data_IF_144248584538
#
_entry.id   IF_144248584538
#
_cell.length_a   1.000
_cell.length_b   1.000
_cell.length_c   1.000
_cell.angle_alpha   90.00
_cell.angle_beta   90.00
_cell.angle_gamma   90.00
#
_symmetry.space_group_name_H-M   'P 1'
#
loop_
_entity.id
_entity.type
_entity.pdbx_description
1 polymer ?
#
# COMPACT_ATOMS: atom_id res chain seq x y z
N UNK A 1 0.16 -8.54 50.40
CA UNK A 1 0.43 -9.89 49.49
C UNK A 1 -0.24 -9.65 48.46
N UNK A 2 -0.14 -9.13 47.14
CA UNK A 2 -0.79 -8.88 45.67
C UNK A 2 -0.33 -10.84 45.26
N UNK A 3 -2.46 -11.36 45.18
CA UNK A 3 -2.31 -12.11 44.54
C UNK A 3 -2.25 -11.83 42.91
N UNK A 4 -1.16 -12.62 42.18
CA UNK A 4 -1.03 -12.71 40.57
C UNK A 4 -2.14 -13.39 39.72
N UNK A 5 -2.82 -12.59 39.25
CA UNK A 5 -3.66 -12.92 38.32
C UNK A 5 -3.16 -13.35 37.08
N UNK A 6 -2.89 -15.02 37.14
CA UNK A 6 -2.50 -15.47 35.67
C UNK A 6 -3.51 -15.82 35.47
N UNK A 7 -4.84 -15.20 34.09
CA UNK A 7 -5.60 -15.80 33.60
C UNK A 7 -4.69 -16.12 32.03
N UNK A 8 -5.29 -17.94 32.05
CA UNK A 8 -4.54 -18.53 30.26
C UNK A 8 -5.12 -17.85 29.76
N UNK A 9 -4.07 -16.47 29.16
CA UNK A 9 -4.98 -15.83 27.80
C UNK A 9 -4.86 -17.13 26.59
N UNK A 10 -6.31 -17.17 26.41
CA UNK A 10 -6.23 -18.17 25.20
C UNK A 10 -5.72 -17.93 24.07
N UNK A 11 -4.32 -19.05 23.58
CA UNK A 11 -3.91 -18.65 22.77
C UNK A 11 -4.56 -19.91 21.52
N UNK A 12 -5.90 -19.43 21.28
CA UNK A 12 -6.59 -19.97 20.32
C UNK A 12 -7.39 -19.24 19.58
N UNK A 13 -6.99 -17.78 18.97
CA UNK A 13 -8.01 -17.24 18.14
C UNK A 13 -6.97 -17.46 16.83
N UNK A 14 -7.22 -18.44 15.69
CA UNK A 14 -7.12 -18.61 14.37
C UNK A 14 -7.17 -17.27 13.74
N UNK A 15 -6.36 -16.79 13.48
CA UNK A 15 -6.05 -15.60 13.35
C UNK A 15 -7.03 -15.10 11.66
N UNK A 16 -8.50 -14.99 12.19
CA UNK A 16 -8.76 -14.60 10.80
C UNK A 16 -8.37 -13.59 10.21
N UNK A 17 -7.34 -14.41 8.74
CA UNK A 17 -6.84 -13.39 7.68
C UNK A 17 -7.64 -12.74 7.44
N UNK A 18 -7.14 -11.70 7.13
CA UNK A 18 -8.15 -9.99 6.39
C UNK A 18 -8.60 -10.22 5.42
N UNK A 19 -9.18 -10.24 4.87
CA UNK A 19 -9.91 -10.08 3.56
C UNK A 19 -9.35 -8.49 2.98
N UNK A 20 -9.15 -8.88 1.59
CA UNK A 20 -8.72 -7.58 0.90
C UNK A 20 -9.19 -6.35 0.98
N UNK A 21 -10.52 -5.94 1.27
CA UNK A 21 -11.42 -4.74 1.74
C UNK A 21 -11.00 -4.64 2.68
N UNK A 22 -10.68 -5.58 4.28
CA UNK A 22 -10.39 -5.02 5.31
C UNK A 22 -9.41 -4.78 5.68
N UNK A 23 -7.85 -4.67 4.77
CA UNK A 23 -6.38 -4.62 5.03
C UNK A 23 -6.65 -3.53 3.92
N UNK A 24 -7.22 -2.80 3.08
CA UNK A 24 -7.59 -1.99 2.49
C UNK A 24 -7.94 -0.58 3.06
N UNK A 25 -8.91 -0.90 3.56
CA UNK A 25 -9.96 -0.44 5.10
C UNK A 25 -8.55 0.05 6.39
N UNK A 26 -7.90 -1.10 6.41
CA UNK A 26 -6.76 -0.49 7.74
C UNK A 26 -5.87 0.26 7.11
N UNK A 27 -5.55 0.14 5.74
CA UNK A 27 -4.44 0.63 5.32
C UNK A 27 -4.95 2.29 5.38
N UNK A 28 -6.43 2.87 4.89
CA UNK A 28 -6.66 3.52 4.99
C UNK A 28 -6.91 4.35 6.32
N UNK A 29 -7.42 3.61 7.61
CA UNK A 29 -7.43 4.42 8.66
C UNK A 29 -6.06 4.19 9.41
N UNK A 30 -5.00 3.84 9.03
CA UNK A 30 -3.39 4.31 9.23
C UNK A 30 -3.29 5.70 8.50
N UNK A 31 -3.44 5.72 7.15
CA UNK A 31 -3.02 6.70 6.76
C UNK A 31 -3.87 7.98 7.01
N UNK A 32 -4.86 8.28 7.62
CA UNK A 32 -5.79 9.09 7.91
C UNK A 32 -5.33 9.54 9.37
N UNK A 33 -4.52 8.67 10.21
CA UNK A 33 -3.70 8.89 11.21
C UNK A 33 -2.38 9.97 11.15
N UNK A 34 -1.96 10.09 9.62
CA UNK A 34 -0.99 11.06 8.87
C UNK A 34 -1.04 11.96 8.93
N UNK A 35 -0.60 13.11 10.01
CA UNK A 35 -1.08 14.25 9.76
C UNK A 35 0.13 15.03 8.68
N UNK A 36 -1.25 16.38 7.49
CA UNK A 36 0.10 16.59 6.88
C UNK A 36 -0.16 15.86 5.32
N UNK A 37 -0.11 14.65 5.74
CA UNK A 37 -0.61 13.63 4.64
C UNK A 37 -1.85 13.76 3.80
N UNK A 38 -1.50 13.47 2.77
CA UNK A 38 -3.03 12.95 1.95
C UNK A 38 -2.75 11.44 1.07
N UNK A 39 -3.94 10.68 1.22
CA UNK A 39 -4.10 9.50 0.57
C UNK A 39 -4.02 9.70 -1.11
N UNK A 40 -2.54 8.99 -1.55
CA UNK A 40 -2.32 9.48 -3.34
C UNK A 40 -2.96 7.94 -4.19
N UNK A 41 -3.08 6.60 -3.52
CA UNK A 41 -2.82 5.62 -4.16
C UNK A 41 -3.44 4.21 -2.76
N UNK A 42 -3.81 4.27 -3.42
CA UNK A 42 -4.89 2.28 -2.39
C UNK A 42 -4.84 1.34 -3.52
N UNK A 43 -3.53 0.23 -3.54
CA UNK A 43 -3.72 -0.82 -4.14
C UNK A 43 -3.62 -2.07 -3.35
N UNK A 44 -4.51 -3.18 -3.76
CA UNK A 44 -4.11 -4.14 -3.39
C UNK A 44 -3.37 -5.37 -3.96
N UNK A 45 -1.99 -5.99 -3.73
CA UNK A 45 -1.43 -6.87 -4.44
C UNK A 45 -1.75 -8.42 -3.99
N UNK A 46 -2.02 -8.75 -4.78
CA UNK A 46 -2.99 -10.35 -4.54
C UNK A 46 -1.90 -11.43 -4.69
N UNK A 47 -0.51 -10.90 -5.15
CA UNK A 47 0.78 -11.96 -5.37
C UNK A 47 1.45 -12.14 -3.79
N UNK A 48 1.58 -10.91 -3.15
CA UNK A 48 1.64 -11.02 -1.35
C UNK A 48 0.30 -10.96 -0.64
N UNK A 49 -0.80 -10.71 -1.12
CA UNK A 49 -1.78 -10.56 -0.39
C UNK A 49 -1.61 -9.10 0.73
N UNK A 50 -1.74 -8.11 0.41
CA UNK A 50 -0.81 -6.89 0.95
C UNK A 50 -1.91 -5.77 0.41
N UNK A 51 -2.37 -4.95 1.50
CA UNK A 51 -2.68 -4.04 0.69
C UNK A 51 -1.32 -2.82 0.94
N UNK A 52 -1.36 -1.99 -0.31
CA UNK A 52 -0.29 -1.19 -0.27
C UNK A 52 -1.40 0.70 -0.24
N UNK A 53 -1.11 1.13 0.71
CA UNK A 53 -1.72 3.11 0.42
C UNK A 53 -0.31 3.86 0.46
N UNK A 54 -0.77 4.66 -0.74
CA UNK A 54 0.33 5.10 -0.84
C UNK A 54 0.12 6.65 -0.01
N UNK A 55 1.02 7.58 0.69
CA UNK A 55 0.62 8.50 1.28
C UNK A 55 1.99 9.91 0.67
N UNK A 56 1.01 11.15 0.40
CA UNK A 56 2.18 11.99 0.24
C UNK A 56 2.19 13.39 0.87
N UNK A 57 3.28 14.25 0.97
CA UNK A 57 2.56 15.24 2.26
C UNK A 57 1.92 16.36 1.37
N UNK A 58 1.86 16.89 2.23
CA UNK A 58 0.75 18.38 1.65
C UNK A 58 1.65 19.50 1.34
N UNK A 59 2.45 20.20 0.99
CA UNK A 59 3.27 20.77 0.85
C UNK A 59 3.33 22.13 1.22
N UNK A 60 3.12 22.33 2.71
CA UNK A 60 3.09 23.42 3.28
C UNK A 60 4.17 23.79 4.14
N UNK A 61 4.40 22.61 4.88
CA UNK A 61 5.93 22.71 5.79
C UNK A 61 7.36 22.99 5.36
N UNK A 62 7.66 23.78 5.55
CA UNK A 62 9.34 24.13 5.32
C UNK A 62 10.34 22.79 5.97
N UNK A 63 10.00 21.66 6.49
CA UNK A 63 10.37 20.43 6.55
C UNK A 63 11.26 19.99 5.10
N UNK A 64 12.32 19.64 5.45
CA UNK A 64 13.52 18.94 4.66
C UNK A 64 12.08 18.01 3.54
N UNK A 65 11.93 17.90 2.40
CA UNK A 65 11.15 17.87 1.85
C UNK A 65 10.87 16.09 1.83
N UNK A 66 9.65 15.79 2.63
CA UNK A 66 9.22 14.48 3.23
C UNK A 66 8.92 13.67 1.72
N UNK A 67 9.25 12.68 1.64
CA UNK A 67 9.34 11.72 1.01
C UNK A 67 7.40 10.92 0.86
N UNK A 68 7.47 10.92 -0.33
CA UNK A 68 6.05 9.88 -0.38
C UNK A 68 6.42 8.71 0.78
N UNK A 69 5.32 8.05 1.04
CA UNK A 69 5.11 6.73 1.89
C UNK A 69 4.54 5.78 1.64
N UNK A 70 4.70 4.71 1.66
CA UNK A 70 3.84 3.72 1.40
C UNK A 70 3.20 2.75 3.00
N UNK A 71 2.51 2.39 3.48
CA UNK A 71 1.59 1.73 4.16
C UNK A 71 1.44 0.68 3.80
N UNK A 72 1.94 -0.44 4.35
CA UNK A 72 1.99 -1.98 3.71
C UNK A 72 1.03 -2.66 4.97
N UNK A 73 -0.34 -3.36 4.58
CA UNK A 73 -0.92 -4.09 5.44
C UNK A 73 -1.13 -5.55 5.38
N UNK A 74 -0.75 -6.70 5.70
CA UNK A 74 -0.68 -7.70 5.73
C UNK A 74 -2.15 -8.60 6.03
N UNK A 75 -2.22 -9.67 5.59
CA UNK A 75 -3.91 -10.62 5.76
C UNK A 75 -3.54 -11.25 7.19
N UNK A 76 -2.26 -10.83 8.35
CA UNK A 76 -2.80 -11.04 9.21
C UNK A 76 -2.68 -9.20 10.46
N UNK A 77 -3.10 -8.83 9.44
CA UNK A 77 -3.44 -7.03 10.00
C UNK A 77 -1.83 -6.45 10.57
N UNK A 78 -0.73 -7.00 10.15
CA UNK A 78 0.70 -6.00 10.83
C UNK A 78 0.39 -5.16 9.54
N UNK A 79 1.58 -3.64 10.00
CA UNK A 79 1.39 -2.76 9.51
C UNK A 79 2.94 -2.18 9.30
N UNK A 80 3.64 -2.28 7.95
CA UNK A 80 4.72 -1.52 7.72
C UNK A 80 4.68 -0.67 6.83
N UNK A 81 5.62 0.89 7.39
CA UNK A 81 5.41 1.55 6.89
C UNK A 81 6.99 2.40 5.94
N UNK A 82 7.13 2.13 4.83
CA UNK A 82 8.61 2.48 3.90
C UNK A 82 7.98 3.53 3.58
N UNK A 83 9.36 4.51 3.12
CA UNK A 83 9.94 5.57 2.02
C UNK A 83 9.29 4.78 0.74
N UNK A 84 8.44 5.68 -0.13
CA UNK A 84 8.40 5.32 -1.76
C UNK A 84 9.97 5.21 -2.39
N UNK A 85 11.17 6.10 -2.18
CA UNK A 85 11.98 6.05 -2.63
C UNK A 85 12.97 4.60 -2.37
N UNK A 86 11.88 3.39 -1.91
CA UNK A 86 13.29 2.19 -1.70
C UNK A 86 13.01 1.98 -3.30
N UNK A 87 14.38 1.54 -3.51
CA UNK A 87 14.54 1.35 -5.11
C UNK A 87 14.09 -0.08 -5.48
N UNK A 88 13.11 -0.53 -5.12
CA UNK A 88 12.89 -1.74 -5.06
C UNK A 88 11.52 -2.13 -6.22
N UNK A 89 10.56 -1.02 -6.02
CA UNK A 89 9.53 -0.89 -6.92
C UNK A 89 9.54 -0.09 -8.34
N UNK A 90 10.83 -0.62 -8.85
CA UNK A 90 10.27 0.08 -10.63
C UNK A 90 9.52 -0.95 -11.32
N UNK A 91 8.47 -0.47 -11.77
CA UNK A 91 6.87 -1.14 -11.97
C UNK A 91 8.10 -1.45 -13.56
N UNK A 92 8.29 -2.65 -14.04
CA UNK A 92 8.69 -3.48 -15.36
C UNK A 92 7.63 -3.18 -16.08
N UNK A 93 7.41 -2.09 -16.98
CA UNK A 93 6.60 -1.39 -17.64
C UNK A 93 7.82 -2.39 -18.54
N UNK A 94 6.70 -3.57 -19.45
CA UNK A 94 7.28 -4.44 -20.40
C UNK A 94 6.80 -3.92 -21.66
N UNK A 95 8.28 -3.33 -22.41
CA UNK A 95 8.23 -2.41 -23.57
C UNK A 95 7.32 -3.23 -24.66
N UNK A 96 7.37 -4.67 -24.89
CA UNK A 96 6.14 -5.00 -25.74
C UNK A 96 4.94 -4.22 -25.65
N UNK A 97 4.01 -4.11 -24.35
CA UNK A 97 3.15 -3.82 -24.55
C UNK A 97 2.85 -2.27 -24.78
N UNK A 98 3.68 -1.61 -24.65
CA UNK A 98 4.09 -0.11 -24.95
C UNK A 98 3.87 -0.25 -26.97
N UNK A 99 4.90 -1.06 -27.41
CA UNK A 99 5.35 -1.23 -28.48
C UNK A 99 3.53 -1.46 -29.24
N UNK A 100 2.94 -2.85 -28.62
CA UNK A 100 1.52 -3.05 -29.26
C UNK A 100 1.12 -1.74 -29.50
N UNK A 101 0.48 -1.16 -28.25
CA UNK A 101 -0.23 0.02 -28.38
C UNK A 101 -0.03 0.88 -29.32
N UNK A 102 1.44 1.58 -29.61
CA UNK A 102 1.76 2.42 -30.87
C UNK A 102 1.59 1.71 -31.96
N UNK A 103 1.97 0.52 -32.46
CA UNK A 103 1.56 -0.34 -33.81
C UNK A 103 0.02 -0.19 -33.75
N UNK A 104 -0.69 -0.50 -32.93
CA UNK A 104 -2.06 -0.41 -33.27
C UNK A 104 -2.38 1.01 -33.87
N UNK A 105 -2.22 2.11 -32.85
CA UNK A 105 -2.12 3.42 -33.24
C UNK A 105 -1.84 4.09 -34.62
N UNK A 106 -0.42 3.32 -34.76
CA UNK A 106 -0.28 3.65 -36.29
C UNK A 106 -0.89 2.78 -37.76
N UNK A 107 -1.15 2.09 -37.41
CA UNK A 107 -1.94 1.41 -38.39
C UNK A 107 -3.37 2.06 -38.42
N UNK A 108 -3.99 2.33 -37.77
CA UNK A 108 -5.59 3.05 -37.77
C UNK A 108 -5.33 4.15 -38.49
N UNK A 109 -4.14 5.21 -38.12
CA UNK A 109 -3.78 6.55 -38.55
C UNK A 109 -3.48 6.43 -40.67
N UNK A 110 -2.96 5.47 -40.66
CA UNK A 110 -2.97 4.89 -42.21
C UNK A 110 -3.95 4.14 -43.12
N UNK A 111 -5.62 4.19 -42.59
CA UNK A 111 -6.56 3.28 -42.85
C UNK A 111 -7.60 5.17 -43.35
N UNK A 112 -7.17 6.07 -42.78
CA UNK A 112 -8.20 7.46 -43.23
C UNK A 112 -7.09 8.49 -44.36
#
# INVERSE_FOLDING_TARGET
MRRHQTAPRSRLAVDAALTPADQEQHAIQVAIGFKQHYLAAITYLDDHRIAVATIKPTGTQKRPVEAPQEIWVDASGNVTIVPCDHPTRRRRINPAWVLLVLLVLTSMALLF
#
